data_IF_013980388666
#
_entry.id   IF_013980388666
#
_cell.length_a   1.000
_cell.length_b   1.000
_cell.length_c   1.000
_cell.angle_alpha   90.00
_cell.angle_beta   90.00
_cell.angle_gamma   90.00
#
_symmetry.space_group_name_H-M   'P 1'
#
loop_
_entity.id
_entity.type
_entity.pdbx_description
1 polymer ?
#
# COMPACT_ATOMS: atom_id res chain seq x y z
N UNK A 1 8.00 19.65 -7.85
CA UNK A 1 8.43 19.77 -9.20
C UNK A 1 7.47 20.15 -9.53
N UNK A 2 7.54 21.59 -10.23
CA UNK A 2 6.81 22.24 -11.13
C UNK A 2 6.62 22.17 -12.21
N UNK A 3 4.88 21.90 -12.95
CA UNK A 3 4.35 21.61 -14.14
C UNK A 3 4.59 22.33 -14.83
N UNK A 4 5.24 22.73 -15.85
CA UNK A 4 5.86 24.09 -16.77
C UNK A 4 4.43 23.97 -18.07
N UNK A 5 3.00 23.38 -18.09
CA UNK A 5 2.27 23.90 -18.92
C UNK A 5 1.55 24.32 -17.87
N UNK A 6 1.80 24.67 -16.53
CA UNK A 6 0.80 25.64 -15.89
C UNK A 6 1.58 26.29 -15.18
N UNK A 7 2.71 26.47 -14.84
CA UNK A 7 3.96 27.52 -14.51
C UNK A 7 5.18 27.40 -15.56
N UNK A 8 5.13 28.52 -16.58
CA UNK A 8 6.40 27.60 -17.50
C UNK A 8 7.43 28.80 -16.36
N UNK A 9 8.57 28.44 -17.52
CA UNK A 9 9.84 29.08 -16.68
C UNK A 9 11.22 29.40 -18.06
N UNK A 10 11.67 29.69 -17.56
CA UNK A 10 12.69 30.62 -19.25
C UNK A 10 14.01 29.26 -19.20
N UNK A 11 13.93 28.36 -17.53
CA UNK A 11 14.74 27.72 -17.91
C UNK A 11 14.30 26.09 -17.95
N UNK A 12 13.28 26.10 -18.39
CA UNK A 12 12.26 24.94 -18.81
C UNK A 12 12.51 23.95 -18.05
N UNK A 13 13.15 24.20 -16.52
CA UNK A 13 13.20 23.18 -15.26
C UNK A 13 11.74 22.78 -15.00
N UNK A 14 11.64 21.75 -14.53
CA UNK A 14 10.15 21.35 -14.42
C UNK A 14 9.43 20.01 -14.89
N UNK A 15 8.37 19.54 -14.75
CA UNK A 15 7.80 18.36 -15.66
C UNK A 15 7.31 19.30 -16.98
N UNK A 16 7.74 18.61 -18.02
CA UNK A 16 7.31 18.95 -19.61
C UNK A 16 6.17 18.67 -20.17
N UNK A 17 5.33 17.83 -19.32
CA UNK A 17 4.40 17.05 -19.55
C UNK A 17 2.95 17.63 -18.81
N UNK A 18 1.64 17.66 -18.78
CA UNK A 18 0.64 17.93 -18.42
C UNK A 18 0.30 16.65 -17.47
N UNK A 19 -0.81 16.70 -16.34
CA UNK A 19 -1.03 15.60 -15.34
C UNK A 19 -1.49 14.45 -16.39
N UNK A 20 -2.37 14.97 -17.36
CA UNK A 20 -3.14 14.07 -18.38
C UNK A 20 -2.04 12.87 -19.09
N UNK A 21 -0.96 13.70 -19.05
CA UNK A 21 -0.04 12.93 -20.23
C UNK A 21 0.94 12.10 -19.33
N UNK A 22 0.67 12.71 -18.07
CA UNK A 22 1.68 11.99 -16.94
C UNK A 22 0.44 10.63 -16.29
N UNK A 23 -0.83 10.61 -16.38
CA UNK A 23 -1.39 9.35 -16.12
C UNK A 23 -1.49 8.15 -16.83
N UNK A 24 -1.93 8.79 -18.18
CA UNK A 24 -2.25 8.17 -19.37
C UNK A 24 -3.52 7.46 -19.48
N UNK A 25 -3.23 6.24 -19.32
CA UNK A 25 -4.39 5.36 -19.35
C UNK A 25 -4.53 4.72 -18.05
N UNK A 26 -3.54 4.99 -17.28
CA UNK A 26 -3.90 4.95 -15.66
C UNK A 26 -2.74 3.69 -15.56
N UNK A 27 -3.81 2.31 -14.67
CA UNK A 27 -3.24 1.15 -15.02
C UNK A 27 -2.83 0.31 -16.44
N UNK A 28 -4.25 0.11 -16.98
CA UNK A 28 -4.42 -0.59 -18.60
C UNK A 28 -3.47 -1.71 -18.16
N UNK A 29 -3.10 -2.59 -19.39
CA UNK A 29 -2.34 -3.82 -19.59
C UNK A 29 -0.88 -3.79 -20.60
N UNK A 30 -0.75 -5.00 -20.65
CA UNK A 30 0.88 -4.86 -21.75
C UNK A 30 0.50 -4.21 -23.14
N UNK A 31 -0.31 -3.76 -23.23
CA UNK A 31 -0.69 -3.67 -24.71
C UNK A 31 -1.51 -2.23 -25.00
N UNK A 32 -1.84 -1.81 -23.91
CA UNK A 32 -2.31 -0.80 -23.75
C UNK A 32 -1.19 0.66 -23.88
N UNK A 33 -1.46 1.04 -24.62
CA UNK A 33 -0.97 2.45 -24.94
C UNK A 33 -0.50 3.36 -23.72
N UNK A 34 0.63 3.76 -23.21
CA UNK A 34 0.71 5.26 -22.45
C UNK A 34 0.09 4.45 -20.88
N UNK A 35 -0.53 2.92 -20.85
CA UNK A 35 -0.55 2.33 -18.78
C UNK A 35 0.62 2.31 -18.51
N UNK A 36 0.56 2.36 -17.39
CA UNK A 36 1.80 2.36 -16.46
C UNK A 36 2.35 0.26 -17.00
N UNK A 37 1.46 -0.35 -16.42
CA UNK A 37 2.09 -1.86 -17.13
C UNK A 37 3.03 -1.92 -18.76
N UNK A 38 2.15 -1.06 -19.35
CA UNK A 38 2.89 -0.92 -20.83
C UNK A 38 4.39 -0.53 -20.82
N UNK A 39 4.75 0.79 -19.74
CA UNK A 39 5.55 1.67 -19.93
C UNK A 39 6.81 0.93 -18.85
N UNK A 40 6.37 0.35 -17.98
CA UNK A 40 6.93 -0.73 -17.29
C UNK A 40 8.07 -1.42 -17.43
N UNK A 41 6.97 -2.30 -18.45
CA UNK A 41 7.33 -3.44 -19.07
C UNK A 41 8.05 -3.39 -20.42
N UNK A 42 8.01 -2.11 -21.21
CA UNK A 42 8.80 -1.88 -22.82
C UNK A 42 10.00 -0.82 -22.22
N UNK A 43 10.13 0.34 -21.10
CA UNK A 43 10.86 1.16 -20.55
C UNK A 43 11.11 1.46 -19.29
N UNK A 44 11.45 0.32 -18.34
CA UNK A 44 11.72 0.57 -17.47
C UNK A 44 12.40 2.17 -16.65
N UNK A 45 13.04 2.39 -17.38
CA UNK A 45 13.68 4.27 -17.07
C UNK A 45 13.15 4.67 -17.30
N UNK A 46 12.14 4.79 -18.26
CA UNK A 46 11.28 5.45 -18.56
C UNK A 46 9.76 5.90 -17.34
N UNK A 47 9.65 4.81 -17.08
CA UNK A 47 8.85 4.40 -16.09
C UNK A 47 8.80 5.17 -14.73
N UNK A 48 10.35 5.09 -14.06
CA UNK A 48 11.21 5.25 -13.16
C UNK A 48 11.33 6.68 -13.09
N UNK A 49 11.44 7.44 -14.30
CA UNK A 49 11.43 9.09 -14.54
C UNK A 49 9.96 9.39 -14.12
N UNK A 50 9.08 8.93 -14.90
CA UNK A 50 7.49 9.09 -14.71
C UNK A 50 7.30 9.03 -13.39
N UNK A 51 7.44 8.08 -12.57
CA UNK A 51 6.66 7.73 -11.22
C UNK A 51 7.56 8.70 -10.17
N UNK A 52 9.00 9.22 -10.77
CA UNK A 52 9.42 10.44 -10.19
C UNK A 52 9.48 11.82 -9.64
N UNK A 53 8.42 12.34 -11.51
CA UNK A 53 8.03 13.14 -11.99
C UNK A 53 6.07 13.37 -10.97
N UNK A 54 5.80 12.39 -10.76
CA UNK A 54 3.92 12.16 -10.54
C UNK A 54 4.49 12.27 -8.81
N UNK A 55 5.24 11.64 -8.29
CA UNK A 55 5.60 11.84 -6.37
C UNK A 55 6.32 13.20 -6.51
N UNK A 56 6.68 13.76 -7.08
CA UNK A 56 6.95 15.86 -6.68
C UNK A 56 6.11 16.57 -7.38
N UNK A 57 5.09 16.80 -7.83
CA UNK A 57 4.27 17.10 -8.96
C UNK A 57 3.02 17.91 -7.71
N UNK A 58 3.28 18.99 -7.74
CA UNK A 58 2.43 19.90 -6.96
C UNK A 58 0.68 19.62 -7.38
N UNK A 59 0.24 19.08 -6.97
CA UNK A 59 -1.39 18.81 -7.03
C UNK A 59 -2.37 20.03 -6.50
N UNK A 60 -2.68 20.34 -8.19
CA UNK A 60 -3.51 21.90 -7.76
C UNK A 60 -5.44 21.04 -7.33
N UNK A 61 -5.83 22.49 -6.22
CA UNK A 61 -7.05 22.37 -6.20
C UNK A 61 -7.81 21.74 -7.31
N UNK A 62 -7.74 22.16 -8.71
CA UNK A 62 -8.30 22.22 -10.00
C UNK A 62 -7.99 20.73 -10.38
N UNK A 63 -6.91 19.85 -9.52
CA UNK A 63 -6.70 18.41 -10.31
C UNK A 63 -7.14 17.69 -8.84
N UNK A 64 -7.97 17.90 -8.03
CA UNK A 64 -8.81 17.48 -7.19
C UNK A 64 -7.98 17.44 -5.63
N UNK A 65 -6.73 17.95 -5.83
CA UNK A 65 -6.34 17.80 -4.37
C UNK A 65 -7.55 19.03 -3.28
N UNK A 66 -7.43 18.65 -2.23
CA UNK A 66 -7.82 19.46 -1.10
C UNK A 66 -8.28 18.56 0.34
N UNK A 67 -8.83 19.66 1.06
CA UNK A 67 -9.08 19.14 2.12
C UNK A 67 -10.54 17.64 2.14
N UNK A 68 -10.10 16.85 2.25
CA UNK A 68 -11.38 15.41 1.95
C UNK A 68 -11.39 15.13 3.50
N UNK A 69 -12.51 14.89 3.99
CA UNK A 69 -12.94 14.50 5.47
C UNK A 69 -13.13 15.94 6.27
N UNK A 70 -13.94 16.93 5.54
CA UNK A 70 -14.25 17.93 6.60
C UNK A 70 -13.57 18.88 6.96
N UNK A 71 -12.39 18.99 6.16
CA UNK A 71 -12.00 20.03 6.65
C UNK A 71 -11.23 20.44 8.05
N UNK A 72 -11.27 19.56 8.66
CA UNK A 72 -10.75 19.84 10.36
C UNK A 72 -11.99 19.72 10.95
N UNK A 73 -13.04 19.58 10.70
CA UNK A 73 -14.10 19.95 11.43
C UNK A 73 -14.97 18.51 11.66
N UNK A 74 -15.56 17.68 12.57
CA UNK A 74 -16.34 16.47 13.10
C UNK A 74 -16.17 15.96 14.50
N UNK A 75 -16.26 14.71 14.48
CA UNK A 75 -16.19 13.64 15.57
C UNK A 75 -14.82 13.06 15.46
N UNK A 76 -13.75 13.38 16.20
CA UNK A 76 -12.04 12.12 16.32
C UNK A 76 -12.83 10.99 16.25
N UNK A 77 -13.44 10.73 17.06
CA UNK A 77 -13.48 9.48 17.46
C UNK A 77 -14.26 8.46 16.54
N UNK A 78 -15.25 9.09 15.66
CA UNK A 78 -15.87 8.19 14.40
C UNK A 78 -15.45 8.62 13.22
N UNK A 79 -14.35 9.36 12.83
CA UNK A 79 -13.10 9.79 11.56
C UNK A 79 -12.01 9.99 11.64
N UNK A 80 -10.74 9.75 11.60
CA UNK A 80 -9.72 9.80 12.40
C UNK A 80 -9.18 10.63 11.00
N UNK A 81 -9.48 10.57 9.83
CA UNK A 81 -8.91 11.18 8.77
C UNK A 81 -9.24 13.19 8.64
N UNK A 82 -10.13 13.12 9.41
CA UNK A 82 -10.60 14.49 9.96
C UNK A 82 -9.42 15.58 9.96
N UNK A 83 -9.12 17.09 8.91
CA UNK A 83 -8.22 17.92 8.72
C UNK A 83 -7.10 16.89 8.09
N UNK A 84 -6.99 16.22 7.42
CA UNK A 84 -5.99 15.49 6.02
C UNK A 84 -6.69 15.87 5.42
N UNK A 85 -5.71 16.10 4.13
CA UNK A 85 -5.95 16.45 2.45
C UNK A 85 -4.65 17.72 1.93
N UNK A 86 -4.12 18.54 2.92
CA UNK A 86 -3.33 19.47 2.80
C UNK A 86 -1.94 18.95 1.93
N UNK A 87 -1.93 17.71 1.70
CA UNK A 87 -0.24 17.59 0.80
C UNK A 87 -0.15 18.01 -0.23
N UNK A 88 0.17 18.85 -1.07
CA UNK A 88 0.03 19.41 -2.80
C UNK A 88 1.56 17.74 -3.14
N UNK A 89 1.64 16.89 -2.58
CA UNK A 89 2.52 16.35 -3.28
C UNK A 89 3.08 14.96 -2.18
N UNK A 90 3.73 13.79 -2.72
CA UNK A 90 4.10 12.79 -1.91
C UNK A 90 5.51 13.17 -1.40
N UNK A 91 6.22 13.62 -2.17
CA UNK A 91 7.35 14.44 -1.99
C UNK A 91 7.79 15.60 -0.74
N UNK A 92 6.49 16.15 0.05
CA UNK A 92 6.08 16.95 0.76
C UNK A 92 6.27 16.00 2.14
N UNK A 93 6.02 15.17 2.49
CA UNK A 93 6.43 14.32 3.49
C UNK A 93 7.63 13.49 2.80
N UNK A 94 7.59 12.55 2.13
CA UNK A 94 8.39 11.81 2.06
C UNK A 94 9.50 12.21 0.90
N UNK A 95 10.23 13.55 1.33
CA UNK A 95 11.26 14.20 0.45
C UNK A 95 12.30 13.46 0.21
N UNK A 96 12.75 14.48 -1.26
CA UNK A 96 13.91 13.67 -2.04
C UNK A 96 15.32 13.78 -0.56
N UNK A 97 15.66 12.49 -1.03
CA UNK A 97 17.20 11.72 -0.06
C UNK A 97 18.39 13.05 -1.08
N UNK A 98 18.89 14.38 -0.97
CA UNK A 98 19.81 14.99 -0.81
C UNK A 98 20.85 15.33 0.45
N UNK A 99 21.23 13.81 0.91
CA UNK A 99 22.31 13.60 1.64
C UNK A 99 21.64 12.85 3.23
N UNK A 100 20.16 12.58 2.98
CA UNK A 100 19.39 11.96 4.08
C UNK A 100 18.66 10.72 3.09
N UNK A 101 18.07 9.74 4.41
CA UNK A 101 16.95 8.97 3.44
C UNK A 101 15.73 9.24 2.77
N UNK A 102 15.58 10.43 3.32
CA UNK A 102 14.23 11.16 3.00
C UNK A 102 13.13 11.11 4.06
N UNK A 103 12.99 11.52 4.62
CA UNK A 103 12.05 11.36 6.10
C UNK A 103 11.77 12.81 6.59
N UNK A 104 11.00 13.09 7.23
CA UNK A 104 10.39 14.67 7.80
C UNK A 104 9.19 15.28 7.82
N UNK A 105 8.24 14.51 7.01
CA UNK A 105 6.93 14.73 7.11
C UNK A 105 6.19 14.21 8.35
N UNK A 106 5.43 15.09 9.07
CA UNK A 106 4.18 14.46 10.38
C UNK A 106 3.20 14.34 9.73
N UNK A 107 2.49 13.47 9.89
CA UNK A 107 1.06 13.59 9.40
C UNK A 107 0.20 13.63 10.96
N UNK A 108 -0.51 14.44 11.19
CA UNK A 108 -1.48 14.31 12.87
C UNK A 108 -2.27 13.56 12.30
N UNK A 109 -2.32 11.98 12.32
CA UNK A 109 -3.10 11.19 13.20
C UNK A 109 -3.50 11.36 14.05
N UNK A 110 -4.79 11.79 14.22
CA UNK A 110 -5.37 11.83 15.88
C UNK A 110 -5.60 10.18 16.27
N UNK A 111 -5.63 10.50 17.68
CA UNK A 111 -4.92 11.25 18.82
C UNK A 111 -3.25 11.40 18.94
N UNK A 112 -2.47 10.53 17.84
CA UNK A 112 -0.88 10.35 18.00
C UNK A 112 -0.72 10.48 16.79
N UNK A 113 0.52 11.55 15.95
CA UNK A 113 1.26 11.63 15.07
C UNK A 113 1.90 10.71 14.52
N UNK A 114 2.16 10.41 13.40
CA UNK A 114 3.58 9.31 12.60
C UNK A 114 4.05 10.31 12.08
N UNK A 115 5.36 9.89 12.03
CA UNK A 115 6.38 10.34 11.06
C UNK A 115 6.50 9.75 10.04
N UNK A 116 6.53 10.15 8.79
CA UNK A 116 7.12 9.77 7.38
C UNK A 116 8.22 8.79 7.02
N UNK A 117 8.35 7.98 7.45
CA UNK A 117 9.50 6.73 6.96
C UNK A 117 10.00 7.30 5.71
N UNK A 118 11.39 6.92 5.92
CA UNK A 118 11.91 6.43 3.87
C UNK A 118 11.20 5.83 3.43
N UNK A 119 11.31 5.68 2.20
CA UNK A 119 11.02 5.04 1.04
C UNK A 119 11.77 3.54 0.61
N UNK A 120 13.22 3.56 1.15
CA UNK A 120 14.41 3.24 0.39
C UNK A 120 13.35 1.72 0.96
N UNK A 121 13.90 1.16 -0.17
CA UNK A 121 14.08 -0.84 0.00
C UNK A 121 12.25 -0.97 0.42
N UNK A 122 11.09 -0.26 0.28
CA UNK A 122 9.56 -0.27 0.82
C UNK A 122 9.13 -1.29 -0.25
N UNK A 123 9.61 -1.63 -1.45
CA UNK A 123 8.79 -2.52 -2.45
C UNK A 123 9.61 -3.87 -1.63
N UNK A 124 10.74 -4.07 -1.33
CA UNK A 124 11.93 -5.43 -0.86
C UNK A 124 10.98 -5.65 0.35
N UNK A 125 10.40 -4.92 1.44
CA UNK A 125 9.51 -4.94 2.72
C UNK A 125 8.52 -5.47 2.53
N UNK A 126 7.71 -5.17 1.38
CA UNK A 126 6.52 -5.91 1.26
C UNK A 126 6.53 -6.84 0.41
N UNK A 127 7.23 -7.66 -0.60
CA UNK A 127 7.98 -8.89 -0.76
C UNK A 127 8.12 -9.42 0.19
N UNK A 128 9.02 -8.99 1.23
CA UNK A 128 9.46 -10.20 1.67
C UNK A 128 8.27 -10.84 2.95
N UNK A 129 7.57 -9.66 3.30
CA UNK A 129 6.49 -10.03 4.17
C UNK A 129 5.76 -10.81 3.45
N UNK A 130 5.45 -10.55 2.08
CA UNK A 130 4.29 -11.84 1.10
C UNK A 130 4.86 -13.00 0.90
N UNK A 131 6.63 -12.93 0.96
CA UNK A 131 7.16 -14.38 1.23
C UNK A 131 6.83 -14.95 2.26
N UNK A 132 7.29 -14.64 3.20
CA UNK A 132 7.03 -15.12 5.08
C UNK A 132 5.46 -15.45 4.72
N UNK A 133 4.70 -14.62 4.23
CA UNK A 133 3.39 -14.95 5.10
C UNK A 133 2.96 -16.13 4.06
N UNK A 134 3.48 -16.94 3.10
CA UNK A 134 3.11 -17.36 2.32
C UNK A 134 4.01 -19.18 3.12
N UNK A 135 4.78 -18.99 3.14
CA UNK A 135 5.67 -19.68 4.13
C UNK A 135 5.09 -20.28 5.59
N UNK A 136 4.57 -19.30 5.99
CA UNK A 136 4.02 -19.67 7.36
C UNK A 136 2.68 -20.33 6.85
N UNK A 137 2.14 -19.46 6.00
CA UNK A 137 0.12 -20.46 6.02
C UNK A 137 0.80 -21.67 4.91
N UNK A 138 1.52 -22.31 4.41
CA UNK A 138 2.26 -23.47 3.94
C UNK A 138 2.54 -24.40 4.81
N UNK A 139 3.69 -23.68 5.99
CA UNK A 139 3.58 -24.66 6.90
C UNK A 139 2.43 -25.28 8.09
N UNK A 140 1.52 -24.07 8.09
CA UNK A 140 -0.17 -24.17 8.24
C UNK A 140 -1.04 -25.52 7.68
N UNK A 141 -0.79 -25.23 6.31
CA UNK A 141 -1.64 -26.91 5.93
C UNK A 141 -1.21 -28.19 5.90
N UNK A 142 0.79 -27.82 5.95
CA UNK A 142 1.24 -29.30 5.73
C UNK A 142 0.74 -29.76 7.52
N UNK A 143 0.91 -29.05 8.61
CA UNK A 143 0.78 -29.42 10.08
C UNK A 143 -0.97 -29.79 9.89
N UNK A 144 -1.91 -29.55 8.98
CA UNK A 144 -3.42 -29.84 9.06
C UNK A 144 -3.26 -31.42 8.28
N UNK A 145 -2.28 -31.10 7.22
CA UNK A 145 -2.44 -32.20 6.08
C UNK A 145 -2.07 -33.56 7.16
N UNK A 146 -1.07 -33.59 7.75
CA UNK A 146 -0.47 -34.12 8.24
C UNK A 146 -1.70 -34.67 9.14
N UNK A 147 -1.88 -34.04 10.34
CA UNK A 147 -2.59 -34.45 11.39
C UNK A 147 -3.87 -35.37 11.21
N UNK A 148 -4.26 -35.14 9.90
CA UNK A 148 -5.83 -35.73 9.58
C UNK A 148 -5.00 -36.75 8.83
N UNK A 149 -3.71 -37.09 8.22
CA UNK A 149 -3.45 -38.23 7.76
C UNK A 149 -2.99 -39.21 8.90
N UNK A 150 -2.46 -38.78 10.01
CA UNK A 150 -1.75 -39.63 10.94
C UNK A 150 -2.88 -39.57 12.30
N UNK A 151 -3.91 -39.02 11.81
CA UNK A 151 -5.36 -39.06 12.84
C UNK A 151 -4.61 -38.58 14.65
N UNK A 152 -4.29 -37.44 14.58
CA UNK A 152 -3.04 -37.20 15.33
C UNK A 152 -2.69 -35.54 15.42
N UNK A 153 -2.92 -34.83 16.54
CA UNK A 153 -2.50 -33.39 16.22
C UNK A 153 -0.80 -32.99 16.15
N UNK A 154 -0.60 -32.43 14.92
CA UNK A 154 0.45 -32.21 14.30
C UNK A 154 1.12 -30.92 14.98
N UNK A 155 2.63 -30.83 15.43
CA UNK A 155 2.78 -29.14 15.63
C UNK A 155 4.01 -29.28 14.62
N UNK A 156 4.13 -28.32 14.35
CA UNK A 156 5.37 -27.97 12.85
C UNK A 156 5.61 -26.70 13.63
N UNK A 157 6.96 -26.15 13.63
CA UNK A 157 8.07 -25.00 13.47
C UNK A 157 7.42 -23.72 12.57
N UNK A 158 7.01 -22.83 12.77
CA UNK A 158 6.91 -21.69 11.69
C UNK A 158 7.72 -20.57 12.01
N UNK A 159 9.11 -21.32 10.93
CA UNK A 159 10.44 -20.16 10.42
C UNK A 159 10.01 -19.62 9.27
N UNK A 160 10.66 -18.48 8.62
CA UNK A 160 11.11 -18.07 7.46
C UNK A 160 12.07 -17.23 7.19
N UNK A 161 12.73 -16.99 6.33
CA UNK A 161 14.14 -15.91 6.17
C UNK A 161 14.77 -15.68 7.51
N UNK A 162 14.98 -16.85 8.02
CA UNK A 162 15.78 -17.03 9.60
C UNK A 162 14.97 -16.36 11.41
N UNK A 163 13.98 -16.04 10.46
CA UNK A 163 13.19 -15.46 11.85
C UNK A 163 11.88 -16.76 12.23
N UNK A 164 11.69 -16.82 13.58
CA UNK A 164 10.67 -17.57 14.30
C UNK A 164 9.70 -16.77 14.75
N UNK A 165 8.80 -17.87 14.22
CA UNK A 165 6.90 -17.30 14.58
C UNK A 165 6.51 -18.09 15.18
N UNK A 166 7.24 -18.92 16.32
CA UNK A 166 6.78 -20.00 17.55
C UNK A 166 6.61 -21.11 16.55
N UNK A 167 5.22 -22.20 16.64
CA UNK A 167 4.39 -23.24 16.54
C UNK A 167 3.51 -23.26 16.43
N UNK A 168 3.08 -23.93 15.00
CA UNK A 168 1.47 -23.93 14.53
C UNK A 168 0.91 -25.46 14.55
N UNK A 169 -0.05 -26.04 15.57
CA UNK A 169 -1.23 -27.18 15.62
C UNK A 169 -1.96 -27.54 14.99
N UNK A 170 -2.08 -28.29 13.76
CA UNK A 170 -2.97 -28.94 13.15
C UNK A 170 -3.47 -30.00 13.71
N UNK A 171 -5.06 -30.23 13.67
CA UNK A 171 -5.78 -30.87 14.58
C UNK A 171 -6.05 -31.71 13.27
N UNK A 172 -6.49 -33.25 13.74
CA UNK A 172 -7.12 -34.23 12.68
C UNK A 172 -8.76 -33.73 12.58
N UNK A 173 -9.48 -32.79 13.25
CA UNK A 173 -10.38 -32.24 12.32
C UNK A 173 -10.64 -31.27 11.60
N UNK A 174 -9.35 -31.32 11.10
CA UNK A 174 -8.76 -29.36 10.46
C UNK A 174 -8.89 -28.23 11.12
N UNK A 175 -8.97 -28.00 12.39
CA UNK A 175 -8.80 -27.09 12.76
C UNK A 175 -7.39 -27.16 13.46
N UNK A 176 -7.11 -25.39 13.69
CA UNK A 176 -5.62 -25.19 13.64
C UNK A 176 -5.51 -24.91 15.42
N UNK A 177 -4.68 -25.13 16.30
CA UNK A 177 -4.24 -24.12 17.25
C UNK A 177 -3.12 -23.17 16.74
N UNK A 178 -3.39 -21.83 17.53
CA UNK A 178 -2.61 -20.54 16.97
C UNK A 178 -1.60 -20.21 18.21
N UNK A 179 -2.20 -20.64 19.79
CA UNK A 179 -1.79 -20.15 20.88
C UNK A 179 -0.40 -19.89 21.05
N UNK A 180 0.77 -20.68 20.13
CA UNK A 180 2.33 -20.54 20.12
C UNK A 180 2.58 -19.79 18.86
N UNK A 181 1.82 -19.32 17.76
CA UNK A 181 2.24 -18.01 17.06
C UNK A 181 2.93 -16.57 17.87
N UNK A 182 3.49 -16.06 17.05
CA UNK A 182 4.09 -15.28 17.83
C UNK A 182 4.84 -14.10 16.89
N UNK A 183 4.77 -12.61 17.02
CA UNK A 183 5.14 -12.09 16.10
C UNK A 183 4.23 -11.73 15.16
N UNK A 184 3.25 -12.83 14.86
CA UNK A 184 2.19 -12.19 13.54
C UNK A 184 0.59 -12.78 14.35
N UNK A 185 -0.38 -12.14 13.54
CA UNK A 185 -1.93 -12.52 13.79
C UNK A 185 -1.77 -13.75 13.69
N UNK A 186 -3.34 -14.71 14.18
CA UNK A 186 -3.45 -15.61 13.97
C UNK A 186 -4.18 -15.96 12.39
N UNK A 187 -3.96 -15.26 11.66
CA UNK A 187 -3.79 -15.67 10.24
C UNK A 187 -2.53 -15.93 9.56
N UNK A 188 -1.72 -15.64 10.36
CA UNK A 188 -0.48 -15.39 9.71
C UNK A 188 0.57 -14.68 9.03
N UNK A 189 -0.62 -13.72 8.72
CA UNK A 189 -0.20 -12.41 7.62
C UNK A 189 1.30 -11.45 8.30
N UNK A 190 2.04 -11.35 8.23
CA UNK A 190 3.28 -10.41 8.08
C UNK A 190 2.88 -9.01 7.41
N UNK A 191 2.91 -8.15 8.05
CA UNK A 191 2.05 -6.57 8.19
C UNK A 191 3.54 -6.00 7.93
N UNK A 192 4.10 -5.45 6.73
CA UNK A 192 5.52 -4.67 6.99
C UNK A 192 5.25 -3.10 6.78
N UNK A 193 4.10 -2.43 7.07
CA UNK A 193 3.89 -1.45 6.99
C UNK A 193 3.34 -0.69 7.82
N UNK A 194 3.35 0.27 8.77
CA UNK A 194 3.35 0.79 10.14
C UNK A 194 3.94 -0.17 11.06
N UNK A 195 4.50 0.82 11.92
CA UNK A 195 4.89 0.26 13.43
C UNK A 195 4.20 -0.46 13.97
N UNK A 196 2.75 0.03 13.88
CA UNK A 196 2.31 -1.21 14.73
C UNK A 196 1.08 -2.06 13.48
N UNK A 197 1.59 -2.60 12.31
CA UNK A 197 1.35 -3.42 11.54
C UNK A 197 -0.43 -3.03 11.25
N UNK A 198 -0.33 -2.22 10.33
CA UNK A 198 -1.70 -1.38 9.99
C UNK A 198 -2.35 -2.11 8.13
N UNK A 199 -1.26 -1.86 8.10
CA UNK A 199 -1.84 -2.50 6.65
C UNK A 199 -0.43 -3.42 5.50
N UNK A 200 -1.05 -4.48 4.84
CA UNK A 200 0.07 -5.09 3.88
C UNK A 200 0.51 -4.77 2.81
N UNK A 201 -0.04 -3.65 2.42
CA UNK A 201 0.58 -3.58 0.89
C UNK A 201 0.68 -1.80 0.62
N UNK A 202 1.77 -1.59 -0.31
CA UNK A 202 2.12 -0.11 -0.75
C UNK A 202 1.14 0.32 -1.13
N UNK A 203 -0.09 -0.74 -2.05
CA UNK A 203 -0.93 -0.22 -2.87
C UNK A 203 -2.43 0.49 -2.23
N UNK A 204 -2.48 -0.37 -1.05
CA UNK A 204 -3.25 0.32 -0.28
C UNK A 204 -3.13 1.51 0.43
N UNK A 205 -1.45 1.71 1.24
CA UNK A 205 -1.23 2.74 1.98
C UNK A 205 -1.44 3.86 0.52
N UNK A 206 -0.96 3.57 -0.95
CA UNK A 206 -0.62 4.71 -1.66
C UNK A 206 -2.41 5.33 -1.95
N UNK A 207 -3.76 4.51 -1.80
CA UNK A 207 -4.75 4.43 -2.39
C UNK A 207 -5.43 5.70 -1.07
N UNK A 208 -5.08 5.14 -0.18
CA UNK A 208 -5.60 5.70 1.34
C UNK A 208 -5.13 7.09 1.36
N UNK A 209 -3.22 7.16 1.16
CA UNK A 209 -2.84 8.42 1.23
C UNK A 209 -3.19 9.59 0.07
N UNK A 210 -3.49 9.20 -1.31
CA UNK A 210 -4.18 9.66 -1.88
C UNK A 210 -5.22 10.83 -1.37
N UNK A 211 -6.27 9.74 -1.18
CA UNK A 211 -7.66 10.75 -0.41
C UNK A 211 -7.31 11.68 1.24
N UNK A 212 -6.86 10.68 1.90
CA UNK A 212 -6.54 11.50 3.87
C UNK A 212 -5.51 11.98 3.15
N UNK A 213 -4.14 12.10 2.73
CA UNK A 213 -2.93 13.03 2.81
C UNK A 213 -3.24 14.01 1.94
N UNK A 214 -3.99 14.01 0.49
CA UNK A 214 -3.42 14.65 -0.67
C UNK A 214 -5.00 15.16 -1.10
N UNK A 215 -6.11 14.86 -0.64
CA UNK A 215 -7.50 14.93 -0.88
C UNK A 215 -8.08 14.27 -2.61
N UNK A 216 -6.68 13.52 -2.74
CA UNK A 216 -6.82 12.87 -4.41
C UNK A 216 -7.84 11.89 -4.07
N UNK A 217 -8.42 11.70 -5.02
CA UNK A 217 -9.62 10.74 -5.38
C UNK A 217 -8.89 9.30 -6.20
N UNK A 218 -8.86 8.19 -5.24
CA UNK A 218 -8.35 6.51 -5.76
C UNK A 218 -9.41 5.77 -5.83
N UNK A 219 -10.52 6.49 -5.44
CA UNK A 219 -11.59 5.52 -5.12
C UNK A 219 -12.15 4.04 -5.95
N UNK A 220 -11.56 4.24 -7.10
CA UNK A 220 -11.82 3.28 -8.29
C UNK A 220 -10.24 2.23 -8.68
N UNK A 221 -9.74 2.19 -7.51
CA UNK A 221 -8.33 1.36 -7.24
C UNK A 221 -9.24 -0.10 -7.73
N UNK A 222 -9.48 -1.01 -9.04
CA UNK A 222 -9.86 -2.26 -9.10
C UNK A 222 -9.50 -3.53 -8.14
N UNK A 223 -7.60 -3.51 -7.90
CA UNK A 223 -7.37 -4.70 -6.97
C UNK A 223 -8.26 -4.96 -6.07
N UNK A 224 -7.89 -3.43 -5.03
CA UNK A 224 -8.41 -3.17 -3.59
C UNK A 224 -10.08 -2.83 -4.13
N UNK A 225 -10.26 -2.53 -4.58
CA UNK A 225 -12.14 -2.72 -4.79
C UNK A 225 -12.27 -4.63 -5.13
N UNK A 226 -11.87 -5.04 -5.65
CA UNK A 226 -11.99 -6.91 -6.21
C UNK A 226 -11.83 -7.45 -4.42
N UNK A 227 -10.63 -7.06 -4.11
CA UNK A 227 -10.01 -7.84 -3.27
C UNK A 227 -10.52 -7.50 -1.72
N UNK A 228 -11.13 -6.06 -1.26
CA UNK A 228 -12.00 -6.02 -0.10
C UNK A 228 -13.56 -6.53 -0.25
N UNK A 229 -13.70 -6.96 -1.62
CA UNK A 229 -15.19 -7.76 -1.41
C UNK A 229 -15.25 -8.91 -1.42
N UNK A 230 -13.80 -9.67 -1.02
CA UNK A 230 -13.27 -10.94 -0.53
C UNK A 230 -12.85 -11.88 -2.06
N UNK A 231 -12.46 -10.77 -3.22
CA UNK A 231 -12.02 -11.61 -3.71
C UNK A 231 -10.32 -11.99 -4.13
N UNK A 232 -9.63 -12.54 -5.50
CA UNK A 232 -8.64 -12.93 -4.42
C UNK A 232 -7.93 -12.06 -6.09
N UNK A 233 -6.84 -11.56 -5.63
CA UNK A 233 -6.91 -10.57 -6.91
C UNK A 233 -5.15 -10.93 -6.80
N UNK A 234 -3.92 -10.75 -8.23
CA UNK A 234 -3.05 -10.91 -8.07
C UNK A 234 -2.59 -9.48 -8.58
N UNK A 235 -1.71 -8.57 -8.11
CA UNK A 235 -1.54 -7.48 -8.81
C UNK A 235 -0.28 -7.37 -9.52
N UNK A 236 0.21 -6.32 -10.59
CA UNK A 236 0.98 -6.07 -11.44
C UNK A 236 2.55 -6.62 -10.81
N UNK A 237 2.69 -6.32 -9.63
CA UNK A 237 4.08 -7.09 -8.93
C UNK A 237 3.95 -7.68 -8.32
N UNK A 238 3.12 -8.89 -8.47
CA UNK A 238 2.57 -10.33 -8.42
C UNK A 238 2.43 -10.64 -6.61
N UNK A 239 2.09 -9.72 -6.10
CA UNK A 239 1.70 -9.58 -4.79
C UNK A 239 0.22 -10.21 -4.77
N UNK A 240 -0.07 -11.38 -3.89
CA UNK A 240 -1.81 -11.54 -3.83
C UNK A 240 -2.29 -11.01 -3.33
N UNK A 241 -3.45 -10.20 -3.23
CA UNK A 241 -4.20 -9.89 -2.81
C UNK A 241 -5.49 -10.91 -2.31
N UNK A 242 -5.92 -11.76 -0.75
CA UNK A 242 -6.83 -12.69 -0.97
C UNK A 242 -7.47 -12.37 0.26
N UNK A 243 -8.97 -11.73 0.09
CA UNK A 243 -10.03 -11.16 0.48
C UNK A 243 -10.71 -12.39 1.77
N UNK A 244 -10.33 -13.17 1.15
CA UNK A 244 -11.05 -14.42 1.80
C UNK A 244 -10.41 -14.71 3.15
N UNK A 245 -9.36 -14.18 3.10
CA UNK A 245 -8.03 -14.52 3.88
C UNK A 245 -7.70 -13.21 4.66
N UNK A 246 -7.37 -12.39 4.02
CA UNK A 246 -7.02 -11.17 4.08
C UNK A 246 -7.75 -10.10 4.87
N UNK A 247 -7.30 -9.08 5.63
CA UNK A 247 -8.44 -8.03 5.73
C UNK A 247 -8.25 -6.77 4.82
N UNK A 248 -8.40 -6.47 3.86
CA UNK A 248 -7.90 -5.40 2.92
C UNK A 248 -8.89 -4.44 3.25
N UNK A 249 -8.32 -2.94 3.11
CA UNK A 249 -9.42 -1.81 3.26
C UNK A 249 -9.47 -1.59 2.26
N UNK A 250 -10.96 -1.61 1.61
CA UNK A 250 -11.23 -0.78 0.24
C UNK A 250 -10.64 0.20 -0.05
N UNK A 251 -10.88 0.80 -1.19
CA UNK A 251 -10.34 2.41 -1.61
C UNK A 251 -11.25 3.17 -0.88
N UNK A 252 -11.02 4.28 -0.58
CA UNK A 252 -12.07 5.39 0.70
C UNK A 252 -13.07 5.64 -0.83
N UNK A 253 -14.42 5.89 -0.08
CA UNK A 253 -15.71 6.62 -0.79
C UNK A 253 -14.79 8.11 -1.29
N UNK A 254 -15.69 8.88 -2.53
CA UNK A 254 -15.50 9.76 -2.88
C UNK A 254 -15.78 11.01 -1.52
N UNK A 255 -15.57 11.80 -1.63
CA UNK A 255 -15.69 12.97 -0.76
C UNK A 255 -17.29 13.54 -1.38
N UNK A 256 -18.45 13.37 -0.73
CA UNK A 256 -19.74 13.67 -1.19
C UNK A 256 -19.81 15.43 -1.52
N UNK A 257 -18.69 16.33 -0.70
CA UNK A 257 -18.57 17.70 -1.02
C UNK A 257 -17.49 17.86 -2.19
N UNK A 258 -17.06 17.46 -2.94
CA UNK A 258 -15.67 17.41 -3.93
C UNK A 258 -15.89 17.02 -5.30
#
# INVERSE_FOLDING_TARGET
>A
MIDNTQAPNTAKAGINKSLLDEIGAGRGDVMTAGSSVCMINRDPFRSIRRGRQLFQRKFTRLQGQGANEKDGVGDINNDLAIGAGLSDSCALCHGRPRGSAGAGGNVVTRPDSRDAGHLFGLGLKEMLADEITADLRSTRDLAVTLAQQMKHPMTLKLVSKGVKYGTITGKPDGSVDTSKVQGVDADLRVKPLFAEGSTISIREFVVGALHNEMGLEASADPDLLAASAGGRVVTPSGMVLDGSKDKISAPPAPDPDN
#
